data_IF_323872607891
#
_entry.id   IF_323872607891
#
_cell.length_a   1.000
_cell.length_b   1.000
_cell.length_c   1.000
_cell.angle_alpha   90.00
_cell.angle_beta   90.00
_cell.angle_gamma   90.00
#
_symmetry.space_group_name_H-M   'P 1'
#
loop_
_entity.id
_entity.type
_entity.pdbx_description
1 polymer ?
#
# COMPACT_ATOMS: atom_id res chain seq x y z
N UNK A 1 30.66 -4.10 37.87
CA UNK A 1 30.01 -4.70 38.73
C UNK A 1 28.38 -3.17 38.23
N UNK A 2 27.77 -4.09 37.97
CA UNK A 2 26.69 -3.11 37.29
C UNK A 2 25.94 -2.75 38.49
N UNK A 3 25.36 -1.34 38.73
CA UNK A 3 25.24 -0.77 40.32
C UNK A 3 23.29 -1.29 39.77
N UNK A 4 22.65 -1.78 40.80
CA UNK A 4 21.13 -1.89 40.55
C UNK A 4 20.77 -0.70 41.57
N UNK A 5 19.34 -0.05 40.36
CA UNK A 5 18.66 0.68 41.25
C UNK A 5 17.26 0.06 41.82
N UNK A 6 16.97 -0.22 42.99
CA UNK A 6 15.45 -1.08 43.63
C UNK A 6 14.52 0.25 43.62
N UNK A 7 14.24 1.16 42.65
CA UNK A 7 13.55 2.25 42.83
C UNK A 7 13.68 2.88 41.27
N UNK A 8 12.66 3.89 40.63
CA UNK A 8 12.85 4.53 39.57
C UNK A 8 13.82 5.47 39.86
N UNK A 9 14.64 5.98 38.92
CA UNK A 9 15.20 7.06 38.90
C UNK A 9 14.73 8.32 38.85
N UNK A 10 14.61 9.38 39.88
CA UNK A 10 14.19 10.96 38.89
C UNK A 10 15.31 11.78 38.54
N UNK A 11 15.13 11.85 36.74
CA UNK A 11 16.19 12.49 36.42
C UNK A 11 15.95 14.41 36.77
N UNK A 12 14.92 14.65 37.20
CA UNK A 12 14.39 16.27 37.30
C UNK A 12 15.01 16.79 36.36
N UNK A 13 14.42 16.39 34.95
CA UNK A 13 14.64 16.95 33.68
C UNK A 13 16.35 17.36 33.34
N UNK A 14 17.33 16.21 34.30
CA UNK A 14 18.71 15.95 33.71
C UNK A 14 18.91 14.91 32.74
N UNK A 15 19.52 15.06 31.79
CA UNK A 15 19.83 13.58 30.79
C UNK A 15 20.61 12.73 31.27
N UNK A 16 20.34 11.69 30.50
CA UNK A 16 22.16 10.79 30.43
C UNK A 16 22.75 10.57 29.20
N UNK A 17 23.90 11.81 29.16
CA UNK A 17 24.72 11.68 28.33
C UNK A 17 25.87 10.38 27.76
N UNK A 18 25.66 9.86 26.46
CA UNK A 18 26.90 8.67 26.01
C UNK A 18 26.14 8.13 26.83
N UNK A 19 24.67 7.60 27.08
CA UNK A 19 23.99 6.34 27.56
C UNK A 19 23.91 5.04 26.75
N UNK A 20 24.32 3.87 27.18
CA UNK A 20 24.16 2.84 26.24
C UNK A 20 22.66 2.20 27.00
N UNK A 21 21.55 2.12 26.41
CA UNK A 21 20.09 1.57 26.46
C UNK A 21 20.47 -0.50 26.55
N UNK A 22 20.03 -0.97 27.31
CA UNK A 22 20.60 -2.61 27.23
C UNK A 22 20.16 -3.14 25.55
N UNK A 23 21.42 -3.79 24.76
CA UNK A 23 21.41 -4.10 24.36
C UNK A 23 21.10 -5.95 23.75
N UNK A 24 20.66 -6.18 23.43
CA UNK A 24 19.54 -7.46 23.71
C UNK A 24 19.11 -7.87 22.15
N UNK A 25 19.42 -8.91 21.34
CA UNK A 25 19.06 -9.68 20.12
C UNK A 25 17.62 -9.86 20.25
N UNK A 26 16.10 -10.12 19.24
CA UNK A 26 15.11 -10.11 19.17
C UNK A 26 14.52 -11.29 19.68
N UNK A 27 15.24 -12.54 20.07
CA UNK A 27 14.61 -13.47 20.28
C UNK A 27 15.32 -13.54 22.28
N UNK A 28 15.84 -12.61 22.69
CA UNK A 28 16.26 -12.75 23.79
C UNK A 28 16.04 -11.00 24.74
N UNK A 29 14.67 -10.82 23.49
CA UNK A 29 14.08 -9.71 24.49
C UNK A 29 13.29 -10.06 25.98
N UNK A 30 12.91 -9.18 27.04
CA UNK A 30 12.24 -9.62 28.02
C UNK A 30 10.55 -10.22 27.55
N UNK A 31 10.15 -11.56 27.57
CA UNK A 31 8.74 -11.61 27.61
C UNK A 31 7.66 -11.14 28.73
N UNK A 32 8.48 -11.10 29.54
CA UNK A 32 7.08 -10.40 30.78
C UNK A 32 8.21 -8.30 31.02
N UNK A 33 7.79 -7.20 29.86
CA UNK A 33 8.56 -6.27 30.38
C UNK A 33 7.29 -5.02 30.70
N UNK A 34 8.09 -4.59 31.46
CA UNK A 34 6.54 -2.94 31.53
C UNK A 34 6.03 -2.20 30.32
N UNK A 35 5.30 -1.55 30.56
CA UNK A 35 4.33 -0.88 29.44
C UNK A 35 5.69 0.71 29.57
N UNK A 36 6.42 1.17 28.59
CA UNK A 36 7.51 1.89 27.95
C UNK A 36 8.56 1.36 28.57
N UNK A 37 9.14 0.51 28.28
CA UNK A 37 10.79 -0.32 28.57
C UNK A 37 11.17 -0.17 27.26
N UNK A 38 12.60 0.49 27.50
CA UNK A 38 13.14 0.05 26.12
C UNK A 38 14.37 -0.31 26.52
N UNK A 39 14.48 -0.86 24.89
CA UNK A 39 16.08 -1.85 24.30
C UNK A 39 16.42 -1.36 22.98
N UNK A 40 17.75 -1.66 22.91
CA UNK A 40 18.28 -1.59 21.48
C UNK A 40 18.38 -2.82 21.36
N UNK A 41 17.45 -3.31 19.99
CA UNK A 41 17.47 -4.51 19.44
C UNK A 41 19.00 -4.88 18.40
N UNK A 42 19.66 -5.64 18.65
CA UNK A 42 21.24 -5.50 17.79
C UNK A 42 20.49 -6.81 17.04
N UNK A 43 19.56 -7.33 16.28
CA UNK A 43 19.14 -8.18 15.47
C UNK A 43 19.05 -6.70 14.16
N UNK A 44 18.10 -6.36 14.90
CA UNK A 44 17.44 -5.45 13.75
C UNK A 44 17.82 -3.78 13.94
N UNK A 45 18.85 -3.42 14.47
CA UNK A 45 19.74 -2.83 14.65
C UNK A 45 18.80 -1.19 14.89
N UNK A 46 17.83 -1.47 16.36
CA UNK A 46 16.86 -0.15 16.48
C UNK A 46 16.96 -0.52 17.87
N UNK A 47 16.34 0.85 18.52
CA UNK A 47 15.69 1.06 20.01
C UNK A 47 14.25 0.41 19.16
N UNK A 48 13.33 -0.41 20.51
CA UNK A 48 12.50 -0.58 20.71
C UNK A 48 11.72 -0.52 21.95
N UNK A 49 11.21 -0.06 21.84
CA UNK A 49 9.77 0.29 22.92
C UNK A 49 8.42 -1.09 23.20
N UNK A 50 8.46 -1.50 24.57
CA UNK A 50 7.41 -2.35 24.78
C UNK A 50 5.97 -1.46 25.06
N UNK A 51 5.06 -1.80 24.21
CA UNK A 51 3.96 -0.62 24.23
C UNK A 51 3.06 -1.55 25.33
N UNK A 52 3.19 -2.85 25.49
CA UNK A 52 2.37 -3.32 26.89
C UNK A 52 1.90 -4.76 26.28
N UNK A 53 1.84 -4.91 24.84
CA UNK A 53 1.60 -6.05 24.17
C UNK A 53 2.79 -6.58 23.21
N UNK A 54 3.61 -6.04 23.06
CA UNK A 54 4.83 -6.62 21.61
C UNK A 54 5.84 -4.93 21.57
N UNK A 55 6.92 -6.12 21.64
CA UNK A 55 8.21 -5.12 21.28
C UNK A 55 7.82 -4.38 20.00
N UNK A 56 7.90 -2.86 19.68
CA UNK A 56 7.65 -1.96 18.75
C UNK A 56 8.85 -1.44 18.11
N UNK A 57 9.81 -1.47 17.44
CA UNK A 57 10.49 -0.53 16.95
C UNK A 57 10.42 0.86 16.60
N UNK A 58 11.26 1.99 17.12
CA UNK A 58 11.02 3.38 17.06
C UNK A 58 11.11 3.79 15.32
N UNK A 59 11.79 2.63 14.70
CA UNK A 59 12.44 3.19 13.43
C UNK A 59 11.13 2.73 12.74
N UNK A 60 10.59 3.34 11.74
CA UNK A 60 9.70 3.06 11.16
C UNK A 60 10.37 2.16 9.89
N UNK A 61 11.23 1.79 9.37
CA UNK A 61 11.13 1.11 8.79
C UNK A 61 11.56 -0.53 9.25
N UNK A 62 12.04 -0.72 10.24
CA UNK A 62 12.25 -1.45 10.98
C UNK A 62 10.89 -2.09 12.32
N UNK A 63 9.79 -2.00 12.02
CA UNK A 63 8.52 -2.47 12.64
C UNK A 63 8.10 -3.38 12.30
N UNK A 64 8.46 -4.75 12.71
CA UNK A 64 7.38 -5.70 12.59
C UNK A 64 6.14 -5.72 12.49
N UNK A 65 5.47 -6.52 11.18
CA UNK A 65 4.08 -7.04 10.89
C UNK A 65 3.42 -5.70 10.49
N UNK A 66 3.90 -5.17 9.57
CA UNK A 66 3.26 -4.07 8.67
C UNK A 66 2.76 -3.22 9.57
N UNK A 67 2.79 -3.28 11.26
CA UNK A 67 2.01 -2.04 12.08
C UNK A 67 2.05 -0.40 12.01
N UNK A 68 2.37 -0.40 11.04
CA UNK A 68 1.82 1.19 10.57
C UNK A 68 0.16 0.59 9.85
N UNK A 69 -0.84 0.49 10.79
CA UNK A 69 -2.16 -0.13 10.66
C UNK A 69 -2.33 1.69 9.40
N UNK A 70 -3.32 1.16 8.22
CA UNK A 70 -3.68 2.12 6.90
C UNK A 70 -4.32 3.28 7.86
N UNK A 71 -5.18 3.35 8.54
CA UNK A 71 -5.73 4.13 9.89
C UNK A 71 -5.03 4.98 10.52
N UNK A 72 -3.47 4.91 10.60
CA UNK A 72 -2.23 5.78 11.26
C UNK A 72 -1.83 6.63 10.23
N UNK A 73 -1.66 6.38 8.58
CA UNK A 73 -1.70 7.21 7.40
C UNK A 73 -2.77 8.02 7.41
N UNK A 74 -2.26 9.47 7.47
CA UNK A 74 -2.83 10.40 7.28
C UNK A 74 -3.48 10.50 5.30
N UNK A 75 -3.34 9.70 4.51
CA UNK A 75 -3.82 9.46 3.27
C UNK A 75 -3.56 7.65 3.38
N UNK A 76 -4.74 7.00 2.84
CA UNK A 76 -4.83 6.06 1.93
C UNK A 76 -3.98 5.72 0.99
N UNK A 77 -2.59 5.27 0.75
CA UNK A 77 -2.14 4.92 -0.28
C UNK A 77 -2.72 3.85 -1.36
N UNK A 78 -3.80 3.08 -1.25
CA UNK A 78 -4.57 1.81 -1.88
C UNK A 78 -6.01 2.79 -2.80
N UNK A 79 -6.38 3.56 -2.03
CA UNK A 79 -7.23 4.77 -2.70
C UNK A 79 -6.64 5.16 -3.75
N UNK A 80 -7.42 4.80 -4.90
CA UNK A 80 -6.84 5.35 -6.53
C UNK A 80 -7.00 6.96 -6.84
N UNK A 81 -7.55 7.19 -5.95
CA UNK A 81 -8.49 8.74 -5.99
C UNK A 81 -6.81 9.76 -5.37
N UNK A 82 -6.19 8.97 -4.86
CA UNK A 82 -4.64 9.73 -3.90
C UNK A 82 -3.44 9.21 -4.96
N UNK A 83 -3.51 8.90 -5.93
CA UNK A 83 -2.43 8.38 -6.61
C UNK A 83 -2.38 9.72 -7.81
N UNK A 84 -1.75 10.53 -7.34
CA UNK A 84 -1.39 11.77 -8.51
C UNK A 84 -0.13 11.34 -9.30
N UNK A 85 -0.43 11.81 -10.66
CA UNK A 85 0.85 11.20 -11.52
C UNK A 85 0.36 10.18 -12.69
N UNK A 86 0.82 10.53 -13.91
CA UNK A 86 0.72 9.20 -15.11
C UNK A 86 0.25 7.32 -14.65
N UNK A 87 -0.42 7.21 -14.63
CA UNK A 87 -0.30 5.51 -14.37
C UNK A 87 -0.55 5.15 -15.75
N UNK A 88 0.80 4.28 -16.34
CA UNK A 88 0.46 3.74 -17.55
C UNK A 88 -0.07 2.16 -17.65
N UNK A 89 -0.89 1.95 -18.85
CA UNK A 89 -1.49 1.30 -19.00
C UNK A 89 -1.48 -0.36 -18.70
N UNK A 90 0.45 -0.37 -18.94
CA UNK A 90 0.44 -1.65 -18.53
C UNK A 90 0.85 -2.15 -17.21
N UNK A 91 0.46 -1.34 -16.06
CA UNK A 91 0.45 -1.22 -14.59
C UNK A 91 -0.91 -1.92 -14.07
N UNK A 92 -1.44 -1.20 -15.24
CA UNK A 92 -3.21 -2.24 -14.80
C UNK A 92 -3.58 -3.15 -15.15
N UNK A 93 -3.35 -4.38 -14.45
CA UNK A 93 -3.65 -5.71 -14.32
C UNK A 93 -4.84 -6.14 -15.53
N UNK A 94 -5.89 -5.61 -15.44
CA UNK A 94 -7.74 -5.82 -15.86
C UNK A 94 -7.60 -4.95 -16.98
N UNK A 95 -6.52 -3.89 -17.57
CA UNK A 95 -6.92 -2.62 -18.28
C UNK A 95 -7.08 -3.82 -19.51
N UNK A 96 -6.86 -4.64 -20.02
CA UNK A 96 -7.16 -5.72 -21.69
C UNK A 96 -8.88 -5.90 -21.17
N UNK A 97 -8.88 -6.76 -20.45
CA UNK A 97 -10.28 -7.17 -20.14
C UNK A 97 -11.14 -5.90 -20.16
N UNK A 98 -11.13 -4.90 -19.27
CA UNK A 98 -11.99 -3.76 -19.57
C UNK A 98 -12.25 -3.14 -20.47
N UNK A 99 -11.18 -2.60 -21.13
CA UNK A 99 -11.11 -2.64 -22.88
C UNK A 99 -12.18 -3.59 -23.77
N UNK A 100 -11.95 -4.46 -23.58
CA UNK A 100 -12.79 -5.63 -24.34
C UNK A 100 -13.75 -5.91 -23.89
N UNK A 101 -14.45 -5.12 -23.00
CA UNK A 101 -15.30 -5.11 -22.70
C UNK A 101 -16.54 -4.27 -22.75
N UNK A 102 -15.85 -3.02 -23.74
CA UNK A 102 -16.36 -1.91 -23.91
C UNK A 102 -17.53 -2.25 -25.77
N UNK A 103 -18.55 -1.80 -25.28
CA UNK A 103 -19.55 -2.83 -26.05
C UNK A 103 -19.55 -1.22 -27.43
N UNK A 104 -19.23 -1.20 -28.72
CA UNK A 104 -19.32 -0.25 -29.38
C UNK A 104 -21.00 0.53 -29.01
N UNK A 105 -22.02 -0.37 -28.94
CA UNK A 105 -23.39 0.32 -28.59
C UNK A 105 -23.38 1.55 -27.87
N UNK A 106 -22.14 1.52 -26.79
CA UNK A 106 -21.93 2.37 -25.70
C UNK A 106 -21.17 3.78 -26.00
N UNK A 107 -20.81 3.65 -26.88
CA UNK A 107 -19.63 4.59 -27.16
C UNK A 107 -20.74 5.63 -28.25
N UNK A 108 -19.95 6.89 -27.58
CA UNK A 108 -20.26 8.39 -28.87
C UNK A 108 -21.19 7.95 -30.07
N UNK A 109 -21.76 8.32 -30.70
CA UNK A 109 -22.04 8.22 -32.03
C UNK A 109 -21.06 8.92 -33.00
N UNK A 110 -20.52 8.37 -34.05
CA UNK A 110 -19.46 8.94 -34.70
C UNK A 110 -19.81 9.97 -35.46
N UNK A 111 -19.40 11.23 -35.24
CA UNK A 111 -19.47 12.35 -35.80
C UNK A 111 -18.83 12.72 -37.58
N UNK A 112 -17.83 11.36 -37.81
CA UNK A 112 -17.43 11.79 -38.99
C UNK A 112 -17.64 10.12 -39.37
N UNK A 113 -17.37 9.73 -40.81
CA UNK A 113 -17.69 8.51 -41.53
C UNK A 113 -16.54 7.19 -40.94
N UNK A 114 -17.02 6.12 -40.95
CA UNK A 114 -15.72 5.20 -40.34
C UNK A 114 -15.15 4.17 -41.51
N UNK A 115 -14.32 4.39 -41.51
CA UNK A 115 -13.46 3.96 -42.59
C UNK A 115 -12.99 2.16 -41.93
N UNK A 116 -13.56 1.61 -42.51
CA UNK A 116 -12.92 0.12 -42.28
C UNK A 116 -12.05 -0.70 -42.82
N UNK A 117 -10.92 0.02 -44.12
CA UNK A 117 -9.73 -0.43 -44.49
C UNK A 117 -9.86 -1.76 -44.89
N UNK A 118 -10.95 -1.74 -45.52
CA UNK A 118 -10.99 -3.22 -46.87
C UNK A 118 -11.45 -4.18 -45.81
N UNK A 119 -11.99 -3.97 -44.89
CA UNK A 119 -12.00 -4.81 -43.95
C UNK A 119 -13.38 -5.98 -44.37
N UNK A 120 -13.57 -7.30 -44.10
CA UNK A 120 -15.00 -7.34 -44.85
C UNK A 120 -16.05 -7.14 -43.59
N UNK A 121 -17.39 -7.25 -43.40
CA UNK A 121 -18.23 -6.97 -42.24
C UNK A 121 -19.35 -8.66 -42.32
N UNK A 122 -19.68 -9.21 -41.08
CA UNK A 122 -20.45 -10.16 -41.41
C UNK A 122 -21.11 -10.16 -40.51
N UNK A 123 -22.03 -11.50 -40.24
CA UNK A 123 -23.01 -11.30 -39.81
C UNK A 123 -24.31 -10.23 -39.25
N UNK A 124 -24.29 -9.38 -40.54
CA UNK A 124 -25.57 -8.43 -40.58
C UNK A 124 -26.64 -8.58 -40.34
N UNK A 125 -27.37 -8.28 -39.74
CA UNK A 125 -28.82 -8.41 -39.35
C UNK A 125 -29.72 -8.29 -40.73
N UNK A 126 -31.63 -8.29 -40.64
CA UNK A 126 -32.17 -7.63 -41.49
C UNK A 126 -32.11 -6.38 -41.34
N UNK A 127 -32.60 -5.53 -42.40
CA UNK A 127 -32.73 -4.21 -42.32
C UNK A 127 -33.84 -3.89 -41.58
N UNK A 128 -34.06 -3.03 -40.90
CA UNK A 128 -35.22 -2.13 -40.16
C UNK A 128 -35.36 -0.37 -41.14
N UNK A 129 -34.25 -0.32 -41.62
CA UNK A 129 -34.63 1.28 -41.95
C UNK A 129 -33.57 1.00 -43.58
N UNK A 130 -33.88 2.02 -44.34
CA UNK A 130 -33.22 2.37 -46.02
C UNK A 130 -31.85 2.89 -45.43
N UNK A 131 -31.04 2.58 -44.58
CA UNK A 131 -29.71 3.16 -44.22
C UNK A 131 -29.00 2.38 -43.53
N UNK A 132 -29.48 1.27 -43.38
CA UNK A 132 -29.19 -0.48 -43.05
C UNK A 132 -27.98 -0.83 -43.44
N UNK A 133 -26.89 -1.14 -43.21
CA UNK A 133 -25.91 -2.08 -43.81
C UNK A 133 -26.44 -3.63 -43.83
N UNK A 134 -26.55 -4.15 -45.21
CA UNK A 134 -26.98 -5.64 -45.10
C UNK A 134 -25.96 -6.19 -45.77
N UNK A 135 -26.03 -7.34 -45.79
CA UNK A 135 -25.26 -8.73 -46.88
C UNK A 135 -25.88 -8.51 -48.00
N UNK A 136 -24.97 -9.30 -49.06
CA UNK A 136 -25.32 -8.86 -50.07
C UNK A 136 -25.16 -10.72 -50.21
N UNK A 137 -26.79 -11.32 -50.09
CA UNK A 137 -26.81 -12.54 -50.29
C UNK A 137 -26.20 -13.74 -51.28
#
# INVERSE_FOLDING_TARGET
MAQKFSNGIDLVKAQIIAAIVENLPTGSLPSSPLPGQIAYDTTINAMVVWDGTAWISTNAAKVANLAIPLAKLAVDPLARANHTGTQTANTISDFTVAVQAIQWRSMAAPTAAVSLGNQEITNLGTATADSSAINLG
#
